data_IF_289899919562
#
_entry.id   IF_289899919562
#
_cell.length_a   1.000
_cell.length_b   1.000
_cell.length_c   1.000
_cell.angle_alpha   90.00
_cell.angle_beta   90.00
_cell.angle_gamma   90.00
#
_symmetry.space_group_name_H-M   'P 1'
#
loop_
_entity.id
_entity.type
_entity.pdbx_description
1 polymer ?
#
# COMPACT_ATOMS: atom_id res chain seq x y z
N UNK A 1 -10.48 -6.46 -9.89
CA UNK A 1 -9.11 -6.37 -10.14
C UNK A 1 -8.57 -6.14 -11.81
N UNK A 2 -7.35 -5.40 -11.79
CA UNK A 2 -7.06 -4.78 -13.84
C UNK A 2 -6.46 -5.65 -14.02
N UNK A 3 -6.30 -6.66 -13.89
CA UNK A 3 -5.22 -7.59 -14.55
C UNK A 3 -6.08 -8.88 -15.19
N UNK A 4 -5.45 -10.02 -16.39
CA UNK A 4 -6.19 -11.12 -16.62
C UNK A 4 -5.80 -11.79 -15.71
N UNK A 5 -7.51 -12.35 -15.57
CA UNK A 5 -7.26 -13.48 -14.34
C UNK A 5 -6.75 -14.70 -14.65
N UNK A 6 -6.71 -15.12 -16.08
CA UNK A 6 -6.14 -15.98 -16.28
C UNK A 6 -4.60 -16.00 -16.99
N UNK A 7 -3.91 -15.04 -16.34
CA UNK A 7 -2.67 -15.55 -17.10
C UNK A 7 -1.66 -15.94 -16.51
N UNK A 8 -0.81 -17.08 -17.14
CA UNK A 8 -0.04 -17.96 -16.78
C UNK A 8 1.21 -18.42 -17.35
N UNK A 9 1.13 -16.78 -18.83
CA UNK A 9 2.36 -17.40 -19.90
C UNK A 9 3.64 -16.47 -19.01
N UNK A 10 4.81 -17.40 -18.64
CA UNK A 10 6.31 -16.35 -18.41
C UNK A 10 6.17 -15.01 -18.47
N UNK A 11 6.31 -14.67 -19.61
CA UNK A 11 5.93 -13.45 -20.29
C UNK A 11 5.00 -12.07 -19.57
N UNK A 12 3.99 -13.02 -19.05
CA UNK A 12 2.56 -12.43 -19.13
C UNK A 12 2.91 -10.75 -18.42
N UNK A 13 3.84 -10.53 -17.19
CA UNK A 13 4.67 -9.36 -16.87
C UNK A 13 4.54 -7.78 -18.23
N UNK A 14 5.46 -8.48 -18.02
CA UNK A 14 5.98 -7.47 -19.42
C UNK A 14 5.66 -7.89 -21.03
N UNK A 15 4.23 -8.64 -21.18
CA UNK A 15 3.14 -8.49 -22.51
C UNK A 15 2.19 -7.43 -21.62
N UNK A 16 1.93 -7.63 -20.90
CA UNK A 16 0.93 -6.77 -19.92
C UNK A 16 1.50 -5.27 -19.75
N UNK A 17 2.62 -4.95 -19.22
CA UNK A 17 3.23 -4.00 -19.33
C UNK A 17 3.53 -2.87 -20.75
N UNK A 18 3.82 -3.83 -21.65
CA UNK A 18 4.15 -3.40 -23.12
C UNK A 18 3.13 -2.62 -23.90
N UNK A 19 1.56 -3.56 -23.59
CA UNK A 19 0.75 -3.08 -23.55
C UNK A 19 0.06 -1.66 -23.42
N UNK A 20 0.23 -1.83 -22.09
CA UNK A 20 -0.19 -0.83 -21.19
C UNK A 20 0.75 0.32 -21.22
N UNK A 21 1.71 0.71 -21.35
CA UNK A 21 2.71 1.67 -21.70
C UNK A 21 3.49 0.99 -22.68
N UNK A 22 3.21 1.51 -23.92
CA UNK A 22 3.86 1.10 -25.02
C UNK A 22 4.95 1.47 -25.29
N UNK A 23 5.57 2.92 -24.51
CA UNK A 23 6.94 3.52 -24.40
C UNK A 23 7.83 3.03 -23.22
N UNK A 24 7.68 1.95 -22.48
CA UNK A 24 8.67 1.41 -21.73
C UNK A 24 9.43 0.81 -22.96
N UNK A 25 10.78 0.90 -22.95
CA UNK A 25 11.92 0.58 -23.27
C UNK A 25 12.26 -0.88 -23.05
N UNK A 26 12.49 -2.04 -23.52
CA UNK A 26 13.07 -3.71 -23.72
C UNK A 26 14.34 -3.57 -22.70
N UNK A 27 14.76 -2.23 -22.08
CA UNK A 27 16.11 -2.84 -20.41
C UNK A 27 14.53 -2.11 -19.49
N UNK A 28 13.50 -1.23 -19.47
CA UNK A 28 12.78 -1.49 -18.76
C UNK A 28 11.67 -2.54 -18.37
N UNK A 29 11.25 -3.13 -19.39
CA UNK A 29 10.57 -4.09 -19.59
C UNK A 29 11.77 -5.64 -18.40
N UNK A 30 12.92 -5.74 -18.92
CA UNK A 30 13.44 -6.51 -18.18
C UNK A 30 13.94 -5.71 -16.81
N UNK A 31 13.74 -4.81 -16.40
CA UNK A 31 14.19 -4.36 -15.32
C UNK A 31 12.88 -4.47 -14.30
N UNK A 32 11.63 -4.94 -14.65
CA UNK A 32 10.34 -5.18 -14.42
C UNK A 32 10.73 -6.32 -14.00
N UNK A 33 10.53 -7.26 -15.03
CA UNK A 33 10.98 -8.61 -15.08
C UNK A 33 12.19 -9.28 -13.17
N UNK A 34 12.89 -8.15 -13.91
CA UNK A 34 13.52 -8.59 -12.15
C UNK A 34 12.89 -7.82 -10.66
N UNK A 35 12.60 -6.89 -11.12
CA UNK A 35 12.01 -6.39 -9.72
C UNK A 35 10.87 -7.19 -9.09
N UNK A 36 9.67 -7.53 -10.10
CA UNK A 36 8.62 -8.76 -9.53
C UNK A 36 9.02 -9.94 -9.94
N UNK A 37 9.21 -10.51 -9.07
CA UNK A 37 10.26 -12.17 -8.71
C UNK A 37 9.04 -12.98 -9.68
N UNK A 38 9.34 -14.36 -9.61
CA UNK A 38 8.60 -15.56 -10.43
C UNK A 38 7.51 -16.07 -9.57
N UNK A 39 5.83 -16.47 -10.24
CA UNK A 39 4.98 -16.75 -9.52
C UNK A 39 4.74 -17.82 -8.38
N UNK A 40 6.07 -18.33 -8.36
CA UNK A 40 6.25 -19.21 -6.92
C UNK A 40 6.85 -18.61 -5.92
N UNK A 41 7.02 -16.96 -5.91
CA UNK A 41 7.23 -16.55 -4.17
C UNK A 41 5.91 -15.61 -4.00
N UNK A 42 5.04 -16.25 -4.45
CA UNK A 42 3.39 -15.00 -4.30
C UNK A 42 2.67 -16.42 -3.80
N UNK A 43 1.90 -15.99 -2.94
CA UNK A 43 0.73 -16.96 -2.48
C UNK A 43 0.64 -17.71 -3.37
N UNK A 44 -0.53 -18.95 -3.48
CA UNK A 44 -1.49 -19.52 -4.48
C UNK A 44 -2.51 -18.57 -5.40
N UNK A 45 -2.80 -18.57 -6.69
CA UNK A 45 -3.60 -18.42 -6.80
C UNK A 45 -5.54 -18.23 -6.14
N UNK A 46 -6.08 -17.16 -6.51
CA UNK A 46 -6.98 -17.15 -5.45
C UNK A 46 -8.27 -18.05 -5.62
N UNK A 47 -8.05 -18.75 -6.79
CA UNK A 47 -9.34 -19.99 -7.57
C UNK A 47 -8.95 -20.67 -8.05
N UNK A 48 -9.15 -21.57 -8.76
CA UNK A 48 -8.43 -22.58 -9.76
C UNK A 48 -8.63 -21.76 -11.21
N UNK A 49 -9.49 -20.62 -11.31
CA UNK A 49 -9.62 -19.67 -12.69
C UNK A 49 -8.75 -18.86 -12.37
N UNK A 50 -8.03 -18.78 -11.73
CA UNK A 50 -6.54 -17.40 -11.49
C UNK A 50 -5.43 -18.47 -12.53
N UNK A 51 -4.74 -17.93 -13.11
CA UNK A 51 -3.49 -18.06 -13.55
C UNK A 51 -2.08 -17.96 -12.63
N UNK A 52 -1.09 -18.70 -12.93
CA UNK A 52 -0.33 -18.54 -12.03
C UNK A 52 0.64 -17.02 -11.95
N UNK A 53 0.39 -16.41 -12.83
CA UNK A 53 1.15 -14.99 -12.95
C UNK A 53 0.19 -13.81 -12.77
N UNK A 54 -1.23 -14.53 -12.58
CA UNK A 54 -2.10 -13.27 -11.82
C UNK A 54 -1.87 -12.13 -10.74
N UNK A 55 -1.49 -13.13 -9.63
CA UNK A 55 -0.94 -12.81 -8.36
C UNK A 55 0.68 -11.36 -8.42
N UNK A 56 1.64 -11.96 -9.50
CA UNK A 56 2.45 -11.10 -10.03
C UNK A 56 1.92 -9.42 -10.63
N UNK A 57 1.12 -9.79 -11.42
CA UNK A 57 0.66 -8.72 -12.22
C UNK A 57 -0.14 -7.78 -11.85
N UNK A 58 -0.80 -8.41 -10.66
CA UNK A 58 -2.26 -7.56 -9.36
C UNK A 58 -0.80 -6.72 -8.84
N UNK A 59 0.11 -7.17 -8.28
CA UNK A 59 0.97 -6.84 -7.47
C UNK A 59 1.86 -5.53 -8.16
N UNK A 60 2.56 -5.84 -9.30
CA UNK A 60 2.61 -4.99 -9.54
C UNK A 60 1.89 -3.84 -10.59
N UNK A 61 0.61 -4.23 -10.65
CA UNK A 61 -0.27 -3.25 -11.49
C UNK A 61 -0.86 -2.08 -10.33
N UNK A 62 -1.01 -2.74 -9.06
CA UNK A 62 -1.14 -2.48 -8.08
C UNK A 62 -0.25 -1.44 -7.13
N UNK A 63 0.73 -1.68 -7.44
CA UNK A 63 2.04 -0.59 -6.95
C UNK A 63 2.33 0.63 -8.43
N UNK A 64 2.27 0.08 -9.65
CA UNK A 64 1.73 1.19 -10.54
C UNK A 64 0.89 2.01 -10.90
N UNK A 65 -0.56 1.36 -10.82
CA UNK A 65 -1.85 2.62 -10.87
C UNK A 65 -2.24 2.95 -9.21
N UNK A 66 -1.88 2.91 -8.35
CA UNK A 66 -2.40 3.05 -6.79
C UNK A 66 -0.99 3.67 -6.07
N UNK A 67 -0.14 2.64 -5.34
CA UNK A 67 0.69 2.87 -4.43
C UNK A 67 2.07 3.78 -4.57
N UNK A 68 2.43 3.57 -5.83
CA UNK A 68 3.43 4.36 -6.20
C UNK A 68 3.15 5.64 -6.30
N UNK A 69 2.18 6.17 -7.02
CA UNK A 69 1.56 7.66 -7.15
C UNK A 69 1.00 8.34 -5.75
N UNK A 70 0.57 7.28 -5.22
CA UNK A 70 0.16 8.13 -3.71
C UNK A 70 1.54 7.90 -2.58
N UNK A 71 2.40 6.97 -2.55
CA UNK A 71 3.77 7.34 -2.13
C UNK A 71 4.85 8.68 -2.48
N UNK A 72 4.66 8.85 -4.20
CA UNK A 72 5.14 10.10 -4.65
C UNK A 72 4.82 11.09 -4.04
N UNK A 73 2.96 11.58 -3.95
CA UNK A 73 2.32 12.80 -3.28
C UNK A 73 3.02 12.81 -2.14
N UNK A 74 2.93 11.48 -1.53
CA UNK A 74 3.46 12.00 0.21
C UNK A 74 4.75 12.25 0.52
N UNK A 75 5.66 11.85 -0.49
CA UNK A 75 6.85 12.22 -0.27
C UNK A 75 7.30 13.44 -0.36
N UNK A 76 6.39 14.28 -1.30
CA UNK A 76 6.58 15.58 -1.98
C UNK A 76 5.92 16.40 -0.73
N UNK A 77 5.32 16.13 -0.46
CA UNK A 77 4.06 16.69 0.63
C UNK A 77 5.16 16.86 2.26
N UNK A 78 5.35 15.60 2.34
CA UNK A 78 6.59 15.58 3.62
C UNK A 78 7.45 15.94 3.66
N UNK A 79 8.62 16.67 2.24
CA UNK A 79 9.53 17.64 1.92
C UNK A 79 9.28 18.58 2.36
N UNK A 80 8.41 19.38 2.50
CA UNK A 80 7.94 21.16 3.17
C UNK A 80 8.14 20.62 4.63
N UNK A 81 8.52 19.42 5.31
CA UNK A 81 8.86 19.85 6.93
C UNK A 81 10.27 19.81 7.15
N UNK A 82 11.17 19.19 5.67
CA UNK A 82 12.70 18.86 6.16
C UNK A 82 13.31 20.76 5.25
N UNK A 83 12.35 22.04 5.15
CA UNK A 83 13.02 22.82 4.73
C UNK A 83 12.92 23.96 5.92
N UNK A 84 12.92 23.87 7.43
CA UNK A 84 12.73 25.17 7.95
C UNK A 84 11.64 25.94 7.98
N UNK A 85 10.32 25.84 7.20
CA UNK A 85 9.47 26.31 7.18
C UNK A 85 8.14 26.25 8.68
N UNK A 86 7.78 27.03 9.08
CA UNK A 86 7.11 26.77 10.24
C UNK A 86 5.73 27.14 9.91
N UNK A 87 5.41 26.30 8.46
CA UNK A 87 3.94 25.97 8.07
C UNK A 87 3.91 24.37 7.85
N UNK A 88 5.18 23.86 7.77
CA UNK A 88 4.93 22.44 7.20
C UNK A 88 4.20 21.00 8.17
N UNK A 89 2.66 21.14 7.44
CA UNK A 89 2.38 19.77 8.44
C UNK A 89 2.75 18.34 8.19
N UNK A 90 2.52 17.67 9.19
CA UNK A 90 3.37 16.20 9.21
C UNK A 90 2.02 16.14 7.51
N UNK A 91 2.51 14.48 7.03
CA UNK A 91 1.87 13.84 6.70
C UNK A 91 1.60 12.46 7.04
N UNK A 92 0.73 11.58 6.86
CA UNK A 92 0.37 10.52 7.86
C UNK A 92 0.02 9.15 6.28
N UNK A 93 0.41 8.10 6.22
CA UNK A 93 0.28 7.40 5.25
C UNK A 93 -0.15 6.20 6.43
N UNK A 94 -1.11 6.00 5.64
CA UNK A 94 -1.73 4.26 5.98
C UNK A 94 -1.74 3.08 4.84
N UNK A 95 -2.24 1.86 4.79
CA UNK A 95 -2.15 0.36 4.42
C UNK A 95 -3.63 -0.05 5.15
N UNK A 96 -4.64 -0.50 4.19
CA UNK A 96 -5.44 -1.28 4.26
C UNK A 96 -5.12 -2.57 3.74
N UNK A 97 -5.15 -3.43 4.96
CA UNK A 97 -4.53 -4.73 4.28
C UNK A 97 -5.95 -6.07 4.77
N UNK A 98 -7.26 -5.30 5.56
CA UNK A 98 -8.47 -6.96 5.19
C UNK A 98 -8.57 -7.53 4.26
N UNK A 99 -8.21 -9.04 4.04
CA UNK A 99 -8.47 -9.56 2.92
C UNK A 99 -10.32 -9.95 2.73
N UNK A 100 -10.37 -9.61 1.24
CA UNK A 100 -11.97 -10.16 0.59
C UNK A 100 -11.08 -11.47 -0.36
N UNK A 101 -12.49 -11.45 -1.01
CA UNK A 101 -12.89 -12.48 -2.06
C UNK A 101 -11.62 -13.08 -3.00
N UNK A 102 -10.50 -12.25 -3.32
CA UNK A 102 -9.34 -12.63 -4.13
C UNK A 102 -8.43 -12.68 -2.76
N UNK A 103 -8.60 -13.06 -1.96
CA UNK A 103 -7.34 -13.54 -0.57
C UNK A 103 -6.26 -12.72 -0.66
N UNK A 104 -6.85 -11.27 -0.23
CA UNK A 104 -5.95 -9.96 -0.40
C UNK A 104 -6.89 -8.70 -0.25
N UNK A 105 -6.78 -7.57 -0.03
CA UNK A 105 -6.88 -6.17 0.36
C UNK A 105 -6.86 -5.54 -1.33
N UNK A 106 -8.50 -5.65 -1.63
CA UNK A 106 -8.63 -5.59 -3.15
C UNK A 106 -9.01 -3.65 -3.03
N UNK A 107 -8.89 -3.28 -4.45
CA UNK A 107 -9.25 -1.80 -4.30
C UNK A 107 -11.12 -2.13 -4.55
N UNK A 108 -11.06 -0.86 -3.54
CA UNK A 108 -12.64 -1.00 -2.88
C UNK A 108 -12.96 -1.17 -1.38
N UNK A 109 -12.47 -2.63 -1.46
CA UNK A 109 -12.54 -3.30 -0.06
C UNK A 109 -12.82 -2.55 1.19
N UNK A 110 -12.02 -1.54 1.64
CA UNK A 110 -12.10 -0.96 2.28
C UNK A 110 -13.25 -0.03 2.76
N UNK A 111 -13.99 0.35 1.84
CA UNK A 111 -15.06 0.80 1.58
C UNK A 111 -15.82 1.05 3.13
N UNK A 112 -16.23 -0.22 3.46
CA UNK A 112 -17.14 -0.35 4.48
C UNK A 112 -16.60 -0.30 5.47
N UNK A 113 -15.19 -0.28 5.92
CA UNK A 113 -14.54 0.13 7.34
C UNK A 113 -14.55 1.85 7.32
N UNK A 114 -14.26 2.12 5.61
CA UNK A 114 -14.19 3.65 5.97
C UNK A 114 -15.37 4.37 5.88
N UNK A 115 -16.58 3.84 5.78
CA UNK A 115 -18.20 4.73 6.15
C UNK A 115 -19.07 3.98 6.91
N UNK A 116 -18.04 2.77 7.86
CA UNK A 116 -18.30 2.42 9.19
C UNK A 116 -19.85 1.56 8.80
N UNK A 117 -19.96 0.82 7.27
CA UNK A 117 -21.08 0.36 6.92
C UNK A 117 -22.06 -0.68 8.20
N UNK A 118 -22.89 -0.11 8.69
CA UNK A 118 -23.42 -1.08 9.38
C UNK A 118 -24.14 -2.74 8.87
N UNK A 119 -24.56 -2.57 7.73
CA UNK A 119 -25.12 -3.76 7.23
C UNK A 119 -23.75 -4.85 6.96
N UNK A 120 -22.25 -4.78 7.02
CA UNK A 120 -21.75 -5.05 6.62
C UNK A 120 -20.83 -5.63 7.97
N UNK A 121 -20.65 -4.42 9.14
CA UNK A 121 -20.02 -4.74 10.11
C UNK A 121 -20.37 -4.54 11.25
N UNK A 122 -20.96 -5.90 11.93
CA UNK A 122 -21.75 -6.48 12.84
C UNK A 122 -21.10 -7.28 13.93
N UNK A 123 -20.69 -6.93 15.09
CA UNK A 123 -20.48 -7.79 16.44
C UNK A 123 -20.30 -9.17 15.70
N UNK A 124 -21.27 -9.72 15.42
CA UNK A 124 -21.65 -10.98 14.85
C UNK A 124 -21.16 -11.70 14.04
N UNK A 125 -21.06 -10.70 13.00
CA UNK A 125 -20.50 -11.19 11.32
C UNK A 125 -18.78 -10.55 11.65
N UNK A 126 -18.90 -9.85 11.67
CA UNK A 126 -17.42 -9.02 11.00
C UNK A 126 -16.48 -8.42 12.19
N UNK A 127 -16.69 -9.19 13.17
CA UNK A 127 -16.40 -8.51 14.99
C UNK A 127 -14.69 -7.41 14.36
N UNK A 128 -13.90 -8.32 13.64
CA UNK A 128 -12.60 -7.80 13.55
C UNK A 128 -12.33 -6.54 12.64
N UNK A 129 -13.64 -6.85 11.58
CA UNK A 129 -13.36 -5.39 10.88
C UNK A 129 -14.40 -4.34 11.11
N UNK A 130 -15.03 -4.55 12.31
CA UNK A 130 -15.34 -3.29 13.11
C UNK A 130 -14.74 -2.88 13.65
N UNK A 131 -13.52 -3.33 14.91
CA UNK A 131 -13.35 -3.03 15.35
C UNK A 131 -11.75 -2.18 14.88
N UNK A 132 -11.27 -2.46 13.42
CA UNK A 132 -10.72 -2.22 12.19
C UNK A 132 -11.36 -1.18 11.63
N UNK A 133 -12.69 -0.83 11.47
CA UNK A 133 -13.20 0.70 11.10
C UNK A 133 -13.30 1.33 12.34
N UNK A 134 -13.79 1.08 13.83
CA UNK A 134 -13.49 1.66 14.80
C UNK A 134 -12.21 2.35 14.98
N UNK A 135 -11.24 1.79 14.92
CA UNK A 135 -9.40 2.35 14.90
C UNK A 135 -9.03 3.31 13.76
N UNK A 136 -10.09 3.24 12.46
CA UNK A 136 -9.74 4.24 11.51
C UNK A 136 -10.56 5.17 11.56
N UNK A 137 -11.56 5.20 11.91
CA UNK A 137 -12.74 6.39 12.28
C UNK A 137 -11.82 7.06 13.64
N UNK A 138 -11.50 6.43 14.85
CA UNK A 138 -10.69 7.52 15.74
C UNK A 138 -9.94 8.15 15.15
N UNK A 139 -8.43 7.73 14.50
CA UNK A 139 -7.49 8.40 13.91
C UNK A 139 -8.14 9.37 13.25
N UNK A 140 -8.74 9.03 12.29
CA UNK A 140 -9.74 10.09 11.18
C UNK A 140 -10.49 11.09 11.78
N UNK A 141 -11.06 10.83 12.79
CA UNK A 141 -11.54 11.73 13.55
C UNK A 141 -10.71 12.73 14.46
N UNK A 142 -10.04 12.36 14.93
CA UNK A 142 -8.78 12.79 15.70
C UNK A 142 -8.00 13.75 14.64
N UNK A 143 -7.31 13.55 13.67
CA UNK A 143 -6.89 13.95 12.44
C UNK A 143 -7.94 15.39 12.27
N UNK A 144 -9.12 15.32 11.85
CA UNK A 144 -10.05 15.99 11.13
C UNK A 144 -10.29 17.58 12.40
N UNK A 145 -9.49 16.70 13.52
CA UNK A 145 -10.38 17.91 14.57
C UNK A 145 -9.25 18.66 15.14
N UNK A 146 -7.89 18.19 15.23
CA UNK A 146 -6.61 18.32 15.57
C UNK A 146 -5.30 18.65 14.38
N UNK A 147 -5.36 17.78 13.58
CA UNK A 147 -4.70 17.89 12.66
C UNK A 147 -3.12 17.01 12.95
N UNK A 148 -4.06 16.28 14.00
CA UNK A 148 -3.18 14.83 14.97
C UNK A 148 -3.96 13.93 14.96
N UNK A 149 -3.65 12.41 14.08
CA UNK A 149 -4.13 11.28 14.42
C UNK A 149 -4.67 10.31 15.75
N UNK A 150 -3.34 11.17 16.52
CA UNK A 150 -3.24 10.72 17.99
C UNK A 150 -3.45 11.70 19.00
N UNK A 151 -3.80 13.11 18.53
CA UNK A 151 -4.12 13.94 20.18
C UNK A 151 -5.71 13.37 20.64
N UNK A 152 -6.46 12.82 20.15
CA UNK A 152 -7.68 12.28 20.74
C UNK A 152 -7.34 10.91 21.17
N UNK A 153 -7.64 10.90 22.88
CA UNK A 153 -7.55 9.46 23.31
C UNK A 153 -8.83 9.15 22.97
N UNK A 154 -8.79 7.88 22.11
CA UNK A 154 -10.04 7.28 21.42
C UNK A 154 -10.25 6.18 22.32
N UNK A 155 -9.36 5.60 23.33
CA UNK A 155 -9.43 3.95 24.14
C UNK A 155 -10.80 4.40 25.15
N UNK A 156 -12.19 4.36 24.01
CA UNK A 156 -13.71 4.30 24.69
C UNK A 156 -13.43 3.32 25.84
N UNK A 157 -12.97 3.56 27.29
CA UNK A 157 -13.37 2.60 28.08
C UNK A 157 -13.84 0.76 28.50
N UNK A 158 -13.14 0.37 27.44
CA UNK A 158 -13.51 -1.26 26.85
C UNK A 158 -12.05 -2.12 26.72
N UNK A 159 -11.80 -2.33 28.03
CA UNK A 159 -10.43 -3.36 28.07
C UNK A 159 -10.32 -4.71 27.07
N UNK A 160 -10.88 -4.82 25.73
CA UNK A 160 -11.04 -5.92 25.12
C UNK A 160 -9.78 -6.06 24.61
N UNK A 161 -9.24 -7.24 24.38
CA UNK A 161 -7.66 -7.96 23.96
C UNK A 161 -7.00 -7.29 22.50
N UNK A 162 -8.04 -6.86 21.85
CA UNK A 162 -8.18 -6.31 20.75
C UNK A 162 -7.66 -4.51 20.39
N UNK A 163 -7.60 -3.45 21.19
CA UNK A 163 -7.46 -2.85 21.26
C UNK A 163 -5.53 -2.36 21.35
N UNK A 164 -5.40 -2.59 20.16
CA UNK A 164 -3.81 -2.51 19.45
C UNK A 164 -3.81 -0.90 19.07
N UNK A 165 -3.84 -0.22 19.97
CA UNK A 165 -3.51 1.32 19.66
C UNK A 165 -1.87 2.16 19.54
N UNK A 166 -2.11 1.14 18.07
CA UNK A 166 -0.91 1.66 17.75
C UNK A 166 -0.47 3.01 17.01
N UNK A 167 0.18 3.75 17.63
CA UNK A 167 0.27 5.39 17.07
C UNK A 167 0.20 5.31 15.90
N UNK A 168 0.16 6.34 14.86
CA UNK A 168 0.23 6.66 13.34
C UNK A 168 1.11 7.17 13.76
N UNK A 169 2.64 7.04 12.96
CA UNK A 169 3.53 7.39 13.10
C UNK A 169 3.89 8.83 11.82
N UNK A 170 3.94 10.05 12.22
CA UNK A 170 4.39 10.84 10.78
C UNK A 170 4.88 10.24 9.82
N UNK A 171 4.26 10.26 8.33
CA UNK A 171 5.03 9.23 7.31
C UNK A 171 5.98 10.16 6.87
N UNK A 172 8.01 9.61 7.31
CA UNK A 172 8.66 10.32 6.55
C UNK A 172 9.34 9.31 5.27
N UNK A 173 9.65 9.87 4.59
CA UNK A 173 9.64 9.30 3.10
C UNK A 173 11.60 8.81 3.24
N UNK A 174 11.46 7.55 2.71
CA UNK A 174 12.20 6.54 2.51
C UNK A 174 13.22 6.93 1.26
N UNK A 175 12.74 7.97 0.05
CA UNK A 175 12.39 8.10 -0.86
C UNK A 175 13.90 9.78 -1.08
N UNK A 176 14.76 10.14 -1.98
CA UNK A 176 15.66 10.56 -1.98
C UNK A 176 14.63 11.44 -3.65
N UNK A 177 15.94 12.38 -3.81
CA UNK A 177 15.84 13.44 -5.25
C UNK A 177 16.17 12.09 -6.47
N UNK A 178 17.41 10.71 -6.10
CA UNK A 178 17.64 10.11 -6.82
C UNK A 178 17.39 8.83 -6.38
N UNK A 179 17.17 7.37 -7.06
CA UNK A 179 17.69 5.98 -6.75
C UNK A 179 18.74 6.29 -6.08
N UNK A 180 19.72 6.85 -6.06
CA UNK A 180 20.78 6.60 -5.23
C UNK A 180 20.90 7.49 -3.27
N UNK A 181 19.84 8.68 -3.93
CA UNK A 181 19.67 9.37 -1.96
C UNK A 181 18.39 8.46 -1.91
N UNK A 182 17.69 7.54 -2.05
CA UNK A 182 16.99 6.12 -1.48
C UNK A 182 17.48 5.95 -0.30
N UNK A 183 16.78 5.86 1.00
CA UNK A 183 16.90 5.23 2.22
C UNK A 183 16.34 3.86 2.20
N UNK A 184 17.53 2.56 1.97
CA UNK A 184 17.25 1.03 1.98
C UNK A 184 16.65 0.73 3.47
N UNK A 185 14.77 1.00 4.69
CA UNK A 185 14.98 0.70 5.35
C UNK A 185 15.82 -0.74 5.67
N UNK A 186 16.82 -0.53 7.24
CA UNK A 186 16.62 -2.14 7.44
C UNK A 186 16.18 -2.16 9.00
N UNK A 187 15.35 -2.28 9.16
CA UNK A 187 14.68 -1.89 10.94
C UNK A 187 15.55 -2.60 11.92
N UNK A 188 16.07 -4.21 11.50
CA UNK A 188 16.61 -5.19 12.24
C UNK A 188 18.26 -4.11 12.62
N UNK A 189 18.76 -2.96 11.80
CA UNK A 189 20.11 -2.03 12.29
C UNK A 189 19.95 -1.56 13.08
N UNK A 190 18.59 -0.65 13.13
CA UNK A 190 18.56 0.33 13.85
C UNK A 190 16.78 0.37 13.79
N UNK A 191 16.52 -0.10 15.26
CA UNK A 191 14.85 -0.01 15.46
C UNK A 191 14.33 1.34 15.72
N UNK A 192 15.21 2.66 16.10
CA UNK A 192 14.49 3.64 16.40
C UNK A 192 14.57 4.51 14.84
N UNK A 193 14.77 4.25 14.07
CA UNK A 193 14.48 5.14 12.61
C UNK A 193 13.44 4.68 11.85
N UNK A 194 12.67 6.15 11.66
CA UNK A 194 11.61 6.06 11.59
C UNK A 194 10.81 6.40 10.08
N UNK A 195 11.64 6.66 8.85
CA UNK A 195 11.69 6.39 7.75
C UNK A 195 11.12 5.02 6.72
N UNK A 196 10.14 5.08 6.21
CA UNK A 196 8.98 4.78 5.69
C UNK A 196 8.16 3.79 6.26
N UNK A 197 8.14 4.20 8.00
CA UNK A 197 7.22 3.84 8.77
C UNK A 197 5.39 4.05 8.24
N UNK A 198 4.58 3.55 7.66
CA UNK A 198 3.14 3.54 7.67
C UNK A 198 2.59 2.48 8.95
N UNK A 199 1.01 2.82 8.64
CA UNK A 199 0.35 2.24 9.66
C UNK A 199 -0.54 1.67 8.69
N UNK A 200 -0.60 0.33 9.56
CA UNK A 200 -1.46 -1.02 8.82
C UNK A 200 -3.01 -1.20 9.26
N UNK A 201 -4.04 -1.10 9.08
CA UNK A 201 -5.05 -1.55 9.48
C UNK A 201 -5.70 -2.58 9.01
N UNK A 202 -6.03 -3.53 9.93
CA UNK A 202 -6.92 -4.96 9.32
C UNK A 202 -6.32 -6.54 9.22
N UNK A 203 -4.54 -6.17 9.04
CA UNK A 203 -3.61 -7.21 8.71
C UNK A 203 -4.31 -8.65 9.56
N UNK A 204 -3.85 -9.47 8.29
CA UNK A 204 -4.49 -10.73 8.34
C UNK A 204 -6.13 -11.12 8.84
N UNK A 205 -6.67 -9.91 8.83
CA UNK A 205 -8.55 -10.09 9.05
C UNK A 205 -8.57 -11.02 7.49
N UNK A 206 -9.36 -11.66 7.73
CA UNK A 206 -10.12 -12.54 6.24
C UNK A 206 -11.68 -12.75 6.62
N UNK A 207 -12.30 -11.85 7.08
CA UNK A 207 -13.68 -12.15 7.60
C UNK A 207 -14.75 -11.94 6.47
N UNK A 208 -14.38 -11.05 5.38
CA UNK A 208 -14.88 -11.31 3.94
C UNK A 208 -14.45 -11.76 2.92
N UNK A 209 -13.80 -12.65 3.43
CA UNK A 209 -13.19 -14.19 2.45
C UNK A 209 -14.60 -14.78 2.16
N UNK A 210 -15.34 -14.54 2.79
CA UNK A 210 -16.54 -15.61 2.41
C UNK A 210 -16.03 -17.20 3.04
N UNK A 211 -16.34 -17.95 2.37
CA UNK A 211 -16.01 -19.67 2.87
C UNK A 211 -14.43 -19.75 2.24
N UNK A 212 -13.57 -19.05 1.83
CA UNK A 212 -12.26 -18.79 1.35
C UNK A 212 -11.16 -18.53 2.47
N UNK A 213 -12.08 -17.66 3.45
CA UNK A 213 -11.34 -17.28 4.87
C UNK A 213 -11.50 -18.19 6.17
N UNK A 214 -10.58 -18.08 6.90
CA UNK A 214 -11.30 -18.78 8.48
C UNK A 214 -11.72 -17.83 9.46
N UNK A 215 -12.50 -16.63 8.77
CA UNK A 215 -12.83 -15.71 9.81
C UNK A 215 -12.19 -14.90 10.63
N UNK A 216 -10.78 -15.03 11.07
CA UNK A 216 -9.51 -14.64 11.56
C UNK A 216 -9.87 -13.30 11.61
N UNK A 217 -9.98 -12.06 12.73
CA UNK A 217 -10.08 -10.92 13.06
C UNK A 217 -9.00 -10.33 12.56
N UNK A 218 -7.76 -10.34 12.72
CA UNK A 218 -6.35 -9.93 12.27
C UNK A 218 -5.81 -8.83 13.20
N UNK A 219 -5.00 -8.32 12.84
CA UNK A 219 -4.76 -6.94 13.87
C UNK A 219 -5.47 -5.57 13.64
N UNK A 220 -5.72 -4.91 14.41
CA UNK A 220 -6.73 -3.99 14.20
C UNK A 220 -6.01 -2.57 13.71
N UNK A 221 -4.39 -2.74 14.18
CA UNK A 221 -3.95 -1.66 13.76
C UNK A 221 -2.56 -2.24 13.99
N UNK A 222 -1.56 -1.91 13.42
CA UNK A 222 -0.06 -1.98 13.33
C UNK A 222 0.68 -1.19 12.63
N UNK A 223 1.87 -0.77 13.16
CA UNK A 223 2.85 -0.23 12.50
C UNK A 223 3.72 -0.78 11.73
N UNK A 224 4.13 -1.18 10.24
CA UNK A 224 5.93 -1.53 9.49
C UNK A 224 6.31 -0.55 8.83
N UNK A 225 7.13 -1.32 8.81
CA UNK A 225 8.25 -0.43 7.41
C UNK A 225 7.87 -1.07 6.36
N UNK A 226 7.82 -0.30 5.21
CA UNK A 226 8.43 -0.25 3.54
C UNK A 226 9.53 -1.11 3.76
N UNK A 227 9.41 -2.05 2.50
CA UNK A 227 10.54 -3.44 2.29
C UNK A 227 11.84 -2.79 1.63
N UNK A 228 12.54 -3.06 1.32
CA UNK A 228 13.68 -2.67 0.16
C UNK A 228 13.21 -2.94 -1.37
N UNK A 229 12.75 -4.34 -1.10
CA UNK A 229 12.04 -5.14 -2.31
C UNK A 229 10.44 -3.63 -2.99
N UNK A 230 9.64 -3.12 -1.85
CA UNK A 230 9.09 -2.08 -2.05
C UNK A 230 9.43 -0.72 -2.40
N UNK A 231 10.46 -0.40 -2.04
CA UNK A 231 11.45 1.25 -2.27
C UNK A 231 11.60 0.69 -3.71
N UNK A 232 12.45 0.12 -3.93
CA UNK A 232 13.24 -0.92 -5.57
C UNK A 232 11.63 -0.37 -6.57
N UNK A 233 11.01 -1.42 -6.19
CA UNK A 233 9.71 -1.42 -6.91
C UNK A 233 8.85 -0.01 -7.30
N UNK A 234 8.61 0.73 -6.17
CA UNK A 234 8.32 2.20 -5.97
C UNK A 234 9.18 2.91 -6.63
N UNK A 235 10.64 3.11 -6.72
CA UNK A 235 11.48 3.73 -7.19
C UNK A 235 11.26 3.66 -9.09
N UNK A 236 11.22 2.40 -9.52
CA UNK A 236 11.15 2.08 -10.62
C UNK A 236 10.01 2.75 -11.39
N UNK A 237 8.66 2.64 -11.08
CA UNK A 237 7.27 3.58 -11.27
C UNK A 237 7.64 5.09 -11.26
N UNK A 238 8.24 5.51 -9.97
CA UNK A 238 8.41 7.01 -10.42
C UNK A 238 9.01 7.58 -11.62
N UNK A 239 10.54 7.10 -11.44
CA UNK A 239 11.34 7.46 -12.58
C UNK A 239 10.63 7.64 -13.98
N UNK A 240 9.39 6.61 -14.11
CA UNK A 240 8.60 6.60 -15.24
C UNK A 240 7.09 7.03 -15.27
N UNK A 241 7.27 8.02 -14.16
CA UNK A 241 5.85 8.59 -13.90
C UNK A 241 5.06 9.22 -15.32
N UNK A 242 6.52 9.93 -15.76
CA UNK A 242 6.12 10.72 -17.26
C UNK A 242 5.58 10.00 -18.54
N UNK A 243 5.87 8.42 -18.46
CA UNK A 243 5.47 7.44 -20.02
C UNK A 243 4.26 7.08 -19.11
N UNK A 244 3.01 7.64 -18.60
CA UNK A 244 2.24 7.11 -17.87
C UNK A 244 0.84 8.49 -17.92
N UNK A 245 1.55 9.34 -17.84
CA UNK A 245 0.53 10.93 -18.15
C UNK A 245 0.04 10.81 -19.50
N UNK A 246 0.22 10.43 -20.56
CA UNK A 246 -0.69 10.00 -22.09
C UNK A 246 0.50 11.46 -22.50
N UNK A 247 1.80 11.83 -22.41
CA UNK A 247 2.74 12.64 -22.98
C UNK A 247 3.54 11.75 -24.24
N UNK A 248 3.62 10.13 -24.05
CA UNK A 248 4.10 9.24 -25.05
C UNK A 248 5.11 9.24 -26.09
N UNK A 249 5.92 10.46 -25.34
CA UNK A 249 7.62 10.78 -25.52
C UNK A 249 8.43 10.78 -24.50
N UNK A 250 9.18 9.67 -24.39
CA UNK A 250 10.47 9.43 -24.01
C UNK A 250 11.21 10.95 -24.25
N UNK A 251 11.15 11.64 -23.20
CA UNK A 251 11.65 13.15 -23.31
C UNK A 251 13.86 12.94 -23.55
N UNK A 252 13.96 13.57 -24.29
CA UNK A 252 15.55 13.42 -25.45
C UNK A 252 16.79 13.53 -24.13
N UNK A 253 16.35 14.24 -23.23
CA UNK A 253 17.34 15.11 -22.30
C UNK A 253 16.98 14.63 -20.79
N UNK A 254 17.63 13.67 -19.46
CA UNK A 254 17.01 13.72 -19.03
C UNK A 254 17.09 14.81 -17.31
N UNK A 255 16.61 16.01 -18.20
CA UNK A 255 16.21 17.36 -17.10
C UNK A 255 14.75 16.29 -16.70
N UNK A 256 14.54 16.07 -15.12
CA UNK A 256 13.14 15.61 -14.53
C UNK A 256 12.90 17.22 -13.97
N UNK A 257 11.67 16.35 -13.77
CA UNK A 257 10.51 17.45 -12.89
C UNK A 257 10.82 17.26 -11.31
#
# INVERSE_FOLDING_TARGET
>A
MFVPATASSPTALSDFFSALIPALSAADLATLETLYPPPSTYPPPPTASHGAQFRRLAQAYGHYGYIAPLLHSAHFASKKKSAGDAGAAPVWVYEYAAHADLAAANHGDHVPAATHDTNILTPHKTPGLLAVSDAMHAHWSSFATTSDPNAVDTSHGNPGPTSNDASWPPFISPFGDTAADDYIPRPADDPTETRGKILVFGEGNDELMGRLGQRRRGTVARVRTLTEAEVRQFRFWWDRVGLSEGMGVVEEDGSKL
#
